data_IF_082723790869
#
_entry.id   IF_082723790869
#
_cell.length_a   1.000
_cell.length_b   1.000
_cell.length_c   1.000
_cell.angle_alpha   90.00
_cell.angle_beta   90.00
_cell.angle_gamma   90.00
#
_symmetry.space_group_name_H-M   'P 1'
#
loop_
_entity.id
_entity.type
_entity.pdbx_description
1 polymer ?
#
# COMPACT_ATOMS: atom_id res chain seq x y z
N UNK A 1 1.89 -3.79 -17.62
CA UNK A 1 0.76 -4.11 -19.22
C UNK A 1 1.75 -3.45 -20.33
N UNK A 2 0.87 -4.02 -21.36
CA UNK A 2 1.54 -3.98 -22.53
C UNK A 2 1.43 -2.51 -23.52
N UNK A 3 1.71 -1.16 -22.75
CA UNK A 3 2.33 0.12 -22.76
C UNK A 3 3.32 0.18 -21.69
N UNK A 4 4.12 -0.63 -20.96
CA UNK A 4 5.10 -0.21 -19.97
C UNK A 4 5.19 1.10 -19.21
N UNK A 5 4.56 0.96 -18.27
CA UNK A 5 4.55 1.67 -16.75
C UNK A 5 5.29 1.50 -15.81
N UNK A 6 6.25 2.77 -15.13
CA UNK A 6 6.85 2.65 -13.69
C UNK A 6 5.57 2.50 -12.13
N UNK A 7 6.50 1.57 -11.70
CA UNK A 7 4.58 1.13 -10.86
C UNK A 7 6.32 1.55 -9.50
N UNK A 8 5.32 2.14 -8.49
CA UNK A 8 6.05 2.18 -6.75
C UNK A 8 5.21 1.01 -6.68
N UNK A 9 6.31 0.29 -6.03
CA UNK A 9 6.45 -1.30 -5.94
C UNK A 9 6.78 -1.73 -4.67
N UNK A 10 6.30 -2.96 -3.86
CA UNK A 10 7.05 -3.35 -2.89
C UNK A 10 6.32 -4.90 -3.03
N UNK A 11 8.30 -5.66 -2.73
CA UNK A 11 7.88 -6.82 -3.29
C UNK A 11 8.29 -7.62 -1.86
N UNK A 12 7.77 -8.71 -1.69
CA UNK A 12 8.14 -9.79 -0.51
C UNK A 12 9.42 -10.75 -0.73
N UNK A 13 10.21 -11.22 -0.24
CA UNK A 13 11.16 -11.98 -0.92
C UNK A 13 11.44 -13.06 0.55
N UNK A 14 11.72 -14.10 -0.18
CA UNK A 14 11.73 -15.33 0.47
C UNK A 14 12.88 -16.52 0.06
N UNK A 15 13.78 -17.15 0.60
CA UNK A 15 14.51 -18.25 -0.31
C UNK A 15 15.49 -17.45 -1.13
N UNK A 16 15.76 -16.47 -1.22
CA UNK A 16 15.98 -15.57 -2.44
C UNK A 16 15.45 -15.26 -3.93
N UNK A 17 14.13 -15.66 -3.64
CA UNK A 17 13.09 -15.17 -5.19
C UNK A 17 11.91 -14.31 -4.62
N UNK A 18 11.65 -13.70 -5.23
CA UNK A 18 10.90 -12.58 -5.16
C UNK A 18 9.36 -13.54 -5.36
N UNK A 19 8.70 -13.48 -4.31
CA UNK A 19 7.12 -14.12 -4.20
C UNK A 19 5.80 -13.53 -4.14
N UNK A 20 5.66 -12.34 -4.14
CA UNK A 20 4.92 -11.46 -4.46
C UNK A 20 5.88 -10.08 -4.64
N UNK A 21 4.54 -9.14 -5.95
CA UNK A 21 4.99 -7.66 -5.82
C UNK A 21 3.54 -6.72 -5.50
N UNK A 22 3.55 -5.94 -5.14
CA UNK A 22 2.39 -5.11 -4.93
C UNK A 22 2.66 -3.69 -5.73
N UNK A 23 1.81 -2.98 -6.36
CA UNK A 23 2.09 -1.99 -6.93
C UNK A 23 1.34 -0.70 -6.09
N UNK A 24 1.51 0.27 -5.33
CA UNK A 24 0.83 1.21 -5.01
C UNK A 24 -0.73 1.71 -5.87
N UNK A 25 -1.85 1.73 -5.09
CA UNK A 25 -3.06 1.59 -6.14
C UNK A 25 -3.13 2.78 -5.73
N UNK A 26 -3.54 3.98 -4.79
CA UNK A 26 -3.33 5.59 -4.67
C UNK A 26 -2.25 6.39 -4.96
N UNK A 27 -2.00 7.15 -5.96
CA UNK A 27 -0.67 8.02 -6.16
C UNK A 27 -1.37 9.18 -5.82
N UNK A 28 -0.50 9.60 -5.04
CA UNK A 28 -0.95 11.53 -4.58
C UNK A 28 -0.08 12.13 -5.52
N UNK A 29 -0.67 13.17 -5.51
CA UNK A 29 -0.42 14.67 -6.71
C UNK A 29 -0.27 15.59 -6.48
N UNK A 30 -0.49 16.24 -5.31
CA UNK A 30 -0.74 17.15 -4.16
C UNK A 30 0.56 17.33 -3.45
N UNK A 31 0.74 18.45 -2.82
CA UNK A 31 1.58 19.00 -2.00
C UNK A 31 2.90 19.14 -2.55
N UNK A 32 3.78 17.61 -1.98
CA UNK A 32 5.33 17.75 -2.17
C UNK A 32 5.02 16.36 -3.04
N UNK A 33 4.19 16.22 -3.71
CA UNK A 33 4.06 14.43 -4.42
C UNK A 33 3.57 15.26 -5.79
N UNK A 34 4.49 14.25 -6.87
CA UNK A 34 3.72 13.90 -7.92
C UNK A 34 3.77 12.81 -8.65
N UNK A 35 3.49 11.84 -7.91
CA UNK A 35 3.46 10.27 -8.04
C UNK A 35 2.94 9.78 -9.80
N UNK A 36 2.01 11.08 -9.88
CA UNK A 36 0.99 10.28 -11.11
C UNK A 36 2.31 11.06 -12.63
N UNK A 37 2.96 11.49 -12.68
CA UNK A 37 3.93 11.70 -13.16
C UNK A 37 5.06 10.77 -13.47
N UNK A 38 5.07 10.19 -12.55
CA UNK A 38 5.67 8.95 -12.59
C UNK A 38 5.96 7.43 -13.02
N UNK A 39 4.58 6.72 -12.18
CA UNK A 39 3.82 6.21 -12.03
C UNK A 39 2.72 5.48 -12.51
N UNK A 40 2.31 4.65 -13.00
CA UNK A 40 0.48 3.69 -12.71
C UNK A 40 0.30 3.62 -12.18
N UNK A 41 -1.17 3.72 -11.70
CA UNK A 41 -1.70 3.06 -10.65
C UNK A 41 -1.70 1.45 -10.81
N UNK A 42 -1.61 0.51 -9.26
CA UNK A 42 -1.66 -0.78 -9.28
C UNK A 42 -3.05 -0.85 -9.52
N UNK A 43 -4.24 -1.95 -9.47
CA UNK A 43 -5.25 -2.43 -9.60
C UNK A 43 -5.46 -3.64 -8.78
N UNK A 44 -5.08 -3.99 -7.70
CA UNK A 44 -5.04 -5.77 -7.12
C UNK A 44 -4.41 -5.31 -5.73
N UNK A 45 -5.44 -5.91 -5.16
CA UNK A 45 -4.78 -6.14 -3.73
C UNK A 45 -4.03 -6.97 -3.67
N UNK A 46 -2.68 -7.49 -2.81
CA UNK A 46 -1.78 -8.21 -2.49
C UNK A 46 -2.24 -8.65 -1.22
N UNK A 47 -2.18 -10.14 -1.33
CA UNK A 47 -2.09 -10.88 -0.07
C UNK A 47 -1.39 -12.65 0.38
N UNK A 48 -0.57 -12.81 1.01
CA UNK A 48 0.37 -13.80 1.20
C UNK A 48 0.53 -14.19 2.33
N UNK A 49 0.61 -15.92 2.07
CA UNK A 49 0.89 -16.46 3.71
C UNK A 49 2.01 -16.67 4.21
N UNK A 50 2.37 -15.85 5.25
CA UNK A 50 3.41 -15.99 6.01
C UNK A 50 3.32 -16.37 7.25
N UNK A 51 4.17 -17.83 7.48
CA UNK A 51 3.41 -18.79 8.81
C UNK A 51 2.28 -19.18 8.83
N UNK A 52 1.02 -19.16 8.31
CA UNK A 52 -0.22 -19.47 8.88
C UNK A 52 -0.83 -18.18 9.01
N UNK A 53 -0.33 -16.90 8.37
CA UNK A 53 -0.78 -15.46 8.71
C UNK A 53 -1.25 -15.60 7.53
N UNK A 54 -2.45 -14.17 6.75
CA UNK A 54 -2.27 -14.10 5.43
C UNK A 54 -2.56 -12.54 5.74
N UNK A 55 -1.12 -11.97 5.53
CA UNK A 55 -0.95 -10.91 5.35
C UNK A 55 -0.90 -9.93 3.98
N UNK A 56 -1.86 -9.19 4.22
CA UNK A 56 -2.21 -8.14 2.93
C UNK A 56 -0.78 -6.81 3.08
N UNK A 57 -0.41 -6.18 2.00
CA UNK A 57 0.40 -5.53 1.52
C UNK A 57 0.02 -4.05 0.62
N UNK A 58 0.11 -2.81 1.49
CA UNK A 58 -0.23 -1.48 0.89
C UNK A 58 1.20 -0.62 0.58
N UNK A 59 0.86 0.19 0.32
CA UNK A 59 1.71 1.46 0.12
C UNK A 59 1.20 2.83 0.32
N UNK A 60 1.95 3.41 1.63
CA UNK A 60 1.58 4.87 1.61
C UNK A 60 -0.13 5.03 1.89
N UNK A 61 0.31 6.13 0.99
CA UNK A 61 -1.48 6.91 0.34
C UNK A 61 -2.47 5.92 0.05
N UNK A 62 -2.30 4.40 -0.65
CA UNK A 62 -3.15 3.43 0.14
C UNK A 62 -3.86 3.30 1.09
N UNK A 63 -3.57 3.86 2.17
CA UNK A 63 -3.85 4.03 3.65
C UNK A 63 -5.16 5.38 3.81
N UNK A 64 -4.87 5.91 3.27
CA UNK A 64 -5.98 7.17 3.35
C UNK A 64 -7.12 7.32 2.45
N UNK A 65 -7.28 6.67 1.67
CA UNK A 65 -8.43 6.24 1.14
C UNK A 65 -8.83 4.45 0.78
N UNK A 66 -10.49 4.18 1.58
CA UNK A 66 -10.69 3.56 2.06
C UNK A 66 -10.06 2.08 1.05
N UNK A 67 -10.47 2.33 -0.28
CA UNK A 67 -10.59 1.51 -1.50
C UNK A 67 -9.50 0.10 -1.49
N UNK A 68 -7.85 0.63 -1.18
CA UNK A 68 -6.88 -0.65 -1.35
C UNK A 68 -6.94 -0.86 0.25
N UNK A 69 -7.19 -0.24 1.08
CA UNK A 69 -7.23 -1.07 2.76
C UNK A 69 -8.47 -2.32 2.62
N UNK A 70 -9.51 -1.81 2.21
CA UNK A 70 -10.57 -2.28 1.98
C UNK A 70 -10.68 -3.84 0.87
N UNK A 71 -9.97 -3.57 -0.50
CA UNK A 71 -9.59 -4.42 -1.14
C UNK A 71 -8.89 -5.48 -0.87
N UNK A 72 -7.69 -5.07 0.42
CA UNK A 72 -7.20 -5.81 0.48
C UNK A 72 -7.50 -7.01 2.01
N UNK A 73 -8.39 -6.33 2.69
CA UNK A 73 -9.19 -7.39 3.45
C UNK A 73 -10.19 -7.84 3.24
N UNK A 74 -11.03 -7.87 1.94
CA UNK A 74 -11.91 -8.54 1.36
C UNK A 74 -10.93 -9.60 1.05
N UNK A 75 -9.95 -9.75 0.11
CA UNK A 75 -9.06 -10.68 0.07
C UNK A 75 -8.21 -11.49 1.01
N UNK A 76 -8.92 -10.94 2.27
CA UNK A 76 -8.52 -12.33 3.43
C UNK A 76 -7.34 -11.67 4.08
N UNK A 77 -7.17 -10.27 4.05
CA UNK A 77 -5.98 -9.99 5.09
C UNK A 77 -6.16 -10.25 6.22
N UNK A 78 -5.62 -10.89 7.15
CA UNK A 78 -5.56 -10.78 8.64
C UNK A 78 -4.75 -9.67 9.48
N UNK A 79 -3.58 -8.97 8.51
CA UNK A 79 -2.68 -8.34 9.12
C UNK A 79 -2.97 -7.50 7.85
N UNK A 80 -2.64 -6.14 7.79
CA UNK A 80 -1.94 -5.36 6.89
C UNK A 80 -0.91 -4.55 7.03
N UNK A 81 0.00 -4.86 6.14
CA UNK A 81 1.34 -4.39 6.18
C UNK A 81 1.52 -2.75 5.44
N UNK A 82 1.37 -1.72 5.81
CA UNK A 82 1.20 -0.38 5.58
C UNK A 82 2.65 0.17 5.31
N UNK A 83 3.66 0.02 3.91
CA UNK A 83 4.52 0.70 3.97
C UNK A 83 5.09 2.02 3.64
N UNK A 84 5.46 3.09 4.06
CA UNK A 84 5.31 4.79 4.35
C UNK A 84 6.28 5.58 3.80
N UNK A 85 6.47 5.88 3.18
CA UNK A 85 7.27 7.45 2.98
C UNK A 85 6.68 8.97 3.23
N UNK A 86 6.16 9.16 4.41
CA UNK A 86 5.71 10.10 5.02
C UNK A 86 5.95 11.32 5.13
N UNK A 87 6.05 12.21 5.00
CA UNK A 87 7.30 13.34 5.02
C UNK A 87 6.15 13.81 7.03
N UNK A 88 6.91 15.01 7.36
CA UNK A 88 6.43 15.13 8.73
C UNK A 88 6.07 16.33 8.24
N UNK A 89 4.79 16.94 9.57
CA UNK A 89 4.49 18.16 9.80
C UNK A 89 4.04 18.26 10.97
N UNK A 90 4.10 19.17 11.22
CA UNK A 90 3.13 19.30 13.07
C UNK A 90 1.52 18.52 13.05
N UNK A 91 1.55 17.82 14.12
CA UNK A 91 -0.29 16.69 14.15
C UNK A 91 0.02 16.01 13.45
N UNK A 92 1.33 15.56 12.28
CA UNK A 92 1.05 14.27 11.14
C UNK A 92 0.58 13.27 12.13
N UNK A 93 1.64 12.68 13.20
CA UNK A 93 1.37 11.57 14.23
C UNK A 93 -0.26 11.14 14.69
N UNK A 94 -1.11 11.96 15.06
CA UNK A 94 -2.38 12.21 14.74
C UNK A 94 -3.42 11.48 14.06
N UNK A 95 -3.12 12.34 12.95
CA UNK A 95 -3.65 12.26 11.80
C UNK A 95 -3.55 10.79 11.37
N UNK A 96 -2.42 10.28 11.13
CA UNK A 96 -1.97 8.70 10.79
C UNK A 96 -2.52 7.89 11.84
N UNK A 97 -2.68 8.08 13.42
CA UNK A 97 -3.08 7.03 14.17
C UNK A 97 -4.57 7.24 14.34
N UNK A 98 -5.20 8.28 13.76
CA UNK A 98 -6.59 8.31 13.55
C UNK A 98 -7.22 7.82 12.25
N UNK A 99 -6.56 7.90 10.80
CA UNK A 99 -7.06 7.00 9.76
C UNK A 99 -6.41 5.61 10.06
N UNK A 100 -5.56 4.41 11.01
CA UNK A 100 -5.38 3.68 11.38
C UNK A 100 -6.78 3.22 11.87
N UNK A 101 -6.97 3.87 12.94
CA UNK A 101 -8.14 3.20 13.33
C UNK A 101 -9.53 3.12 12.78
N UNK A 102 -10.16 4.17 11.48
CA UNK A 102 -11.15 4.01 10.93
C UNK A 102 -11.10 2.64 10.03
N UNK A 103 -9.34 2.30 9.69
CA UNK A 103 -9.21 1.62 8.63
C UNK A 103 -9.04 -0.12 9.29
N UNK A 104 -8.51 0.14 10.84
CA UNK A 104 -8.36 -1.40 11.34
C UNK A 104 -9.88 -1.66 11.75
N UNK A 105 -10.51 -1.92 11.36
CA UNK A 105 -12.00 -2.90 11.48
C UNK A 105 -12.05 -4.71 10.72
#
# INVERSE_FOLDING_TARGET
DELGGLFNAASLIREGGIVATVHKQHLPNYSVFDEKRYFVPGREPCVVEVRGARIGITICEDLWVPGPIQQTAEAGAQVIVNINASPYHVNKRVEREHVLRERAV
#
